data_IF_251954789141
#
_entry.id   IF_251954789141
#
_cell.length_a   1.000
_cell.length_b   1.000
_cell.length_c   1.000
_cell.angle_alpha   90.00
_cell.angle_beta   90.00
_cell.angle_gamma   90.00
#
_symmetry.space_group_name_H-M   'P 1'
#
loop_
_entity.id
_entity.type
_entity.pdbx_description
1 polymer ?
#
# COMPACT_ATOMS: atom_id res chain seq x y z
N UNK A 1 -7.29 13.48 -2.41
CA UNK A 1 -7.23 13.10 -0.45
C UNK A 1 -5.85 12.97 -0.15
N UNK A 2 -4.46 12.84 -1.12
CA UNK A 2 -3.41 13.72 -0.31
C UNK A 2 -2.95 14.25 -1.50
N UNK A 3 -2.01 15.44 -0.85
CA UNK A 3 -1.19 16.38 -1.94
C UNK A 3 0.09 16.69 -1.24
N UNK A 4 0.71 17.00 -2.41
CA UNK A 4 2.23 17.34 -2.04
C UNK A 4 2.75 18.51 -3.20
N UNK A 5 3.21 19.63 -2.76
CA UNK A 5 3.41 20.51 -3.12
C UNK A 5 4.92 20.91 -2.95
N UNK A 6 5.74 20.63 -3.47
CA UNK A 6 7.12 20.73 -3.65
C UNK A 6 8.20 20.41 -2.28
N UNK A 7 7.44 18.73 -2.07
CA UNK A 7 7.54 18.46 -0.45
C UNK A 7 9.75 18.51 -0.55
N UNK A 8 10.17 18.89 0.28
CA UNK A 8 11.44 18.07 0.63
C UNK A 8 11.85 18.02 1.94
N UNK A 9 12.19 16.39 2.00
CA UNK A 9 12.65 16.43 3.58
C UNK A 9 14.32 15.60 3.79
N UNK A 10 14.83 16.30 5.17
CA UNK A 10 16.08 15.55 5.06
C UNK A 10 16.27 15.08 7.14
N UNK A 11 16.98 14.32 6.87
CA UNK A 11 17.08 13.52 8.42
C UNK A 11 18.88 13.59 8.37
N UNK A 12 19.42 13.85 9.94
CA UNK A 12 21.14 13.60 9.80
C UNK A 12 21.39 14.18 8.71
N UNK A 13 21.12 15.22 8.44
CA UNK A 13 21.68 16.20 7.29
C UNK A 13 21.78 15.92 5.76
N UNK A 14 21.07 14.79 5.78
CA UNK A 14 21.17 14.31 4.40
C UNK A 14 19.82 14.28 4.18
N UNK A 15 19.89 14.79 2.32
CA UNK A 15 18.31 14.95 2.04
C UNK A 15 17.69 13.31 1.62
N UNK A 16 16.60 13.14 1.83
CA UNK A 16 15.63 11.97 1.89
C UNK A 16 14.45 11.85 0.55
N UNK A 17 13.81 13.52 0.33
CA UNK A 17 12.58 13.78 -0.11
C UNK A 17 13.08 15.06 -0.53
N UNK A 18 12.80 15.36 -2.01
CA UNK A 18 13.63 16.24 -2.81
C UNK A 18 12.65 17.06 -3.84
N UNK A 19 11.80 18.01 -3.04
CA UNK A 19 11.08 18.52 -4.24
C UNK A 19 9.55 17.74 -4.89
N UNK A 20 9.33 16.85 -4.03
CA UNK A 20 8.15 15.82 -4.47
C UNK A 20 6.64 16.46 -4.66
N UNK A 21 5.94 16.23 -5.85
CA UNK A 21 5.00 17.16 -5.88
C UNK A 21 3.86 15.97 -6.49
N UNK A 22 2.78 15.71 -6.17
CA UNK A 22 2.25 14.98 -6.89
C UNK A 22 0.21 14.96 -5.71
N UNK A 23 -0.43 14.61 -6.90
CA UNK A 23 -1.68 14.56 -5.83
C UNK A 23 -2.59 13.38 -6.21
N UNK A 24 -3.16 12.19 -5.19
CA UNK A 24 -3.58 11.02 -5.29
C UNK A 24 -5.10 11.97 -4.82
N UNK A 25 -5.97 11.19 -5.70
CA UNK A 25 -7.44 11.73 -5.40
C UNK A 25 -8.38 10.62 -4.68
N UNK A 26 -9.36 10.88 -4.12
CA UNK A 26 -10.06 10.30 -3.00
C UNK A 26 -11.27 8.98 -4.22
N UNK A 27 -10.93 7.76 -3.57
CA UNK A 27 -10.59 6.70 -3.72
C UNK A 27 -9.95 6.12 -4.64
N UNK A 28 -9.12 6.45 -5.08
CA UNK A 28 -7.64 6.27 -5.91
C UNK A 28 -7.15 4.76 -5.08
N UNK A 29 -6.43 3.88 -5.67
CA UNK A 29 -5.89 3.11 -5.34
C UNK A 29 -4.49 3.22 -6.15
N UNK A 30 -3.60 4.05 -5.40
CA UNK A 30 -1.95 4.51 -5.85
C UNK A 30 -0.81 3.64 -5.44
N UNK A 31 0.09 3.11 -6.21
CA UNK A 31 0.85 2.09 -5.53
C UNK A 31 2.24 2.98 -5.63
N UNK A 32 3.32 3.20 -4.52
CA UNK A 32 4.84 4.14 -4.37
C UNK A 32 5.93 2.62 -4.48
N UNK A 33 6.26 2.40 -6.13
CA UNK A 33 7.37 1.70 -5.99
C UNK A 33 8.60 2.72 -6.45
N UNK A 34 10.04 1.77 -6.39
CA UNK A 34 11.61 2.12 -6.24
C UNK A 34 12.17 1.35 -5.47
N UNK A 35 13.18 1.21 -5.46
CA UNK A 35 14.44 1.41 -4.94
C UNK A 35 14.62 0.76 -3.36
N UNK A 36 15.11 0.09 -2.78
CA UNK A 36 15.33 -0.08 -1.81
C UNK A 36 16.10 1.44 -1.07
N UNK A 37 15.68 2.04 0.17
CA UNK A 37 16.42 3.73 0.13
C UNK A 37 15.76 5.18 -0.43
N UNK A 38 15.21 4.65 -1.77
CA UNK A 38 14.16 5.61 -2.33
C UNK A 38 13.74 6.47 -1.58
N UNK A 39 13.20 6.33 -0.09
CA UNK A 39 12.45 7.73 -0.01
C UNK A 39 10.94 7.21 0.24
N UNK A 40 10.41 5.74 -0.01
CA UNK A 40 9.28 5.55 0.22
C UNK A 40 8.30 5.15 1.57
N UNK A 41 9.06 4.85 2.45
CA UNK A 41 8.47 5.14 4.50
C UNK A 41 8.56 6.53 4.66
N UNK A 42 9.62 7.22 4.04
CA UNK A 42 9.57 8.58 4.88
C UNK A 42 8.26 9.49 3.73
N UNK A 43 8.13 9.03 2.38
CA UNK A 43 7.12 9.88 2.28
C UNK A 43 5.58 9.65 2.60
N UNK A 44 5.80 8.20 2.48
CA UNK A 44 4.42 7.51 3.52
C UNK A 44 4.44 7.95 5.06
N UNK A 45 5.08 8.18 5.55
CA UNK A 45 5.00 9.13 7.14
C UNK A 45 5.04 10.35 7.25
N UNK A 46 5.45 11.51 5.85
CA UNK A 46 4.81 12.47 5.62
C UNK A 46 3.35 12.51 5.41
N UNK A 47 3.07 11.64 4.61
CA UNK A 47 0.87 11.57 4.43
C UNK A 47 0.58 11.63 5.82
N UNK A 48 0.80 11.21 6.43
CA UNK A 48 0.28 11.14 7.62
C UNK A 48 0.76 12.30 9.27
N UNK A 49 1.66 12.62 8.38
CA UNK A 49 2.36 13.70 9.82
C UNK A 49 3.03 13.14 10.73
N UNK A 50 3.44 12.24 10.57
CA UNK A 50 4.44 11.35 11.40
C UNK A 50 5.89 12.28 11.40
N UNK A 51 6.20 12.22 10.39
CA UNK A 51 7.22 13.11 9.56
C UNK A 51 6.89 14.35 9.06
N UNK A 52 7.70 15.79 9.41
CA UNK A 52 7.24 17.05 8.67
C UNK A 52 8.34 17.66 7.77
N UNK A 53 7.63 17.94 6.74
CA UNK A 53 8.70 18.70 5.52
C UNK A 53 9.51 19.81 6.09
N UNK A 54 10.79 19.60 5.44
CA UNK A 54 11.71 20.94 5.25
C UNK A 54 11.09 21.92 5.06
N UNK A 55 10.91 21.44 3.66
CA UNK A 55 9.95 22.48 2.64
C UNK A 55 9.04 22.00 1.97
N UNK A 56 8.15 22.97 1.09
CA UNK A 56 6.76 22.64 0.65
C UNK A 56 5.45 22.37 1.69
N UNK A 57 4.22 21.53 1.14
CA UNK A 57 3.27 21.25 1.55
C UNK A 57 3.04 19.93 1.68
N UNK A 58 2.45 19.35 2.94
CA UNK A 58 1.93 18.30 2.91
C UNK A 58 -0.13 18.24 3.11
N UNK A 59 -0.92 18.01 2.42
CA UNK A 59 -2.39 17.70 3.16
C UNK A 59 -2.68 16.11 2.84
N UNK A 60 -3.02 15.55 3.79
CA UNK A 60 -4.35 14.68 4.04
C UNK A 60 -5.34 14.82 4.54
N UNK A 61 -6.50 14.32 3.76
CA UNK A 61 -7.86 15.07 4.10
C UNK A 61 -8.17 16.30 4.23
N UNK A 62 -7.59 17.24 2.97
CA UNK A 62 -7.67 18.53 3.39
C UNK A 62 -7.04 19.36 4.75
N UNK A 63 -6.41 18.65 5.41
CA UNK A 63 -5.60 19.15 6.50
C UNK A 63 -3.76 19.27 5.67
N UNK A 64 -3.41 20.78 6.25
CA UNK A 64 -1.93 20.65 6.75
C UNK A 64 -1.19 19.69 7.26
N UNK A 65 -0.67 18.75 6.85
CA UNK A 65 0.06 17.83 8.25
C UNK A 65 1.02 18.03 8.90
N UNK A 66 1.82 19.66 8.52
CA UNK A 66 2.44 20.55 9.26
C UNK A 66 2.12 21.14 10.52
N UNK A 67 0.57 21.37 10.70
CA UNK A 67 -0.48 22.39 11.09
C UNK A 67 -0.99 21.23 12.05
N UNK A 68 -1.26 20.21 11.88
CA UNK A 68 -2.40 19.09 12.57
C UNK A 68 -1.55 18.25 13.47
N UNK A 69 -2.19 18.13 14.89
CA UNK A 69 -1.78 17.07 15.26
C UNK A 69 -1.78 15.50 14.63
N UNK A 70 -0.83 14.60 14.49
CA UNK A 70 -0.88 13.54 13.81
C UNK A 70 -2.34 12.29 14.32
N UNK A 71 -2.67 12.35 15.18
CA UNK A 71 -3.85 12.16 16.36
C UNK A 71 -5.19 12.46 15.28
N UNK A 72 -5.27 13.80 15.11
CA UNK A 72 -6.59 14.35 14.29
C UNK A 72 -6.42 13.27 12.55
N UNK A 73 -5.34 13.08 12.09
CA UNK A 73 -5.28 12.75 10.92
C UNK A 73 -5.20 11.12 10.79
N UNK A 74 -5.10 10.38 12.57
CA UNK A 74 -5.47 9.21 12.69
C UNK A 74 -6.74 8.65 12.75
N UNK A 75 -7.50 9.85 12.63
CA UNK A 75 -9.23 9.53 12.79
C UNK A 75 -9.56 8.63 11.48
N UNK A 76 -8.98 9.33 10.36
CA UNK A 76 -9.74 8.60 9.12
C UNK A 76 -8.71 8.12 8.34
N UNK A 77 -7.59 8.24 8.59
CA UNK A 77 -6.29 7.08 8.20
C UNK A 77 -5.65 6.25 8.86
N UNK A 78 -5.75 5.22 8.44
CA UNK A 78 -5.07 3.68 8.71
C UNK A 78 -3.55 3.62 8.29
N UNK A 79 -2.44 3.31 9.00
CA UNK A 79 -1.32 3.18 8.54
C UNK A 79 -0.63 1.72 8.90
N UNK A 80 -0.31 0.56 7.81
CA UNK A 80 0.73 -0.13 8.08
C UNK A 80 2.24 0.62 8.28
N UNK A 81 2.80 -0.21 9.47
CA UNK A 81 4.13 0.09 9.31
C UNK A 81 5.22 -1.26 8.51
N UNK A 82 6.04 -1.31 8.34
CA UNK A 82 6.35 -2.52 7.75
C UNK A 82 7.51 -3.57 8.60
N UNK A 83 7.08 -3.14 9.83
CA UNK A 83 7.57 -4.01 10.63
C UNK A 83 6.16 -3.70 12.00
N UNK A 84 5.59 -4.94 11.68
CA UNK A 84 4.10 -5.52 12.82
C UNK A 84 4.46 -5.29 14.35
N UNK A 85 5.91 -5.55 14.46
CA UNK A 85 6.18 -5.45 16.15
C UNK A 85 6.14 -4.35 16.61
N UNK A 86 6.59 -3.20 15.86
CA UNK A 86 6.54 -1.72 16.57
C UNK A 86 4.46 -1.05 16.04
N UNK A 87 4.07 -2.16 16.15
CA UNK A 87 2.55 -1.35 15.80
C UNK A 87 1.69 -2.03 16.95
N UNK A 88 1.61 -3.78 17.39
CA UNK A 88 1.40 -4.39 18.71
C UNK A 88 1.63 -4.04 20.03
N UNK A 89 0.35 -3.21 20.65
CA UNK A 89 1.16 -2.57 21.97
C UNK A 89 0.42 -3.61 23.39
N UNK A 90 -0.70 -4.51 22.83
CA UNK A 90 -1.65 -5.11 23.49
C UNK A 90 -1.21 -6.80 23.89
N UNK A 91 -2.02 -6.94 25.12
CA UNK A 91 -1.45 -8.49 25.04
C UNK A 91 -2.57 -10.11 24.73
N UNK A 92 -3.90 -9.34 24.20
CA UNK A 92 -4.44 -10.25 23.03
C UNK A 92 -4.57 -10.00 21.61
N UNK A 93 -4.86 -10.61 20.84
CA UNK A 93 -5.68 -10.29 19.84
C UNK A 93 -6.67 -9.49 19.47
N UNK A 94 -7.41 -10.02 20.31
CA UNK A 94 -9.20 -9.00 20.61
C UNK A 94 -8.44 -7.87 21.29
N UNK A 95 -7.81 -7.62 22.38
CA UNK A 95 -7.53 -6.34 22.76
C UNK A 95 -6.62 -5.41 21.99
N UNK A 96 -6.14 -5.86 21.05
CA UNK A 96 -5.10 -4.79 20.02
C UNK A 96 -6.55 -4.81 18.73
N UNK A 97 -7.17 -5.57 18.36
CA UNK A 97 -8.08 -4.68 17.40
C UNK A 97 -9.11 -3.89 18.04
N UNK A 98 -10.22 -4.23 19.37
CA UNK A 98 -10.53 -3.15 20.43
C UNK A 98 -10.15 -1.88 20.38
N UNK A 99 -8.62 -2.03 20.98
CA UNK A 99 -8.19 -0.76 21.25
C UNK A 99 -7.63 0.20 19.90
N UNK A 100 -7.45 -0.19 18.48
CA UNK A 100 -7.45 0.21 17.23
C UNK A 100 -8.76 0.80 16.86
N UNK A 101 -9.99 0.40 17.53
CA UNK A 101 -11.43 0.98 16.80
C UNK A 101 -11.83 1.53 18.39
N UNK A 102 -11.44 1.76 19.51
CA UNK A 102 -11.39 2.74 20.16
C UNK A 102 -10.85 4.15 20.06
N UNK A 103 -9.89 3.98 19.46
CA UNK A 103 -9.45 5.31 18.92
C UNK A 103 -9.87 6.27 17.63
N UNK A 104 -10.76 5.16 17.41
CA UNK A 104 -11.81 6.07 16.56
C UNK A 104 -13.07 6.36 16.63
N UNK A 105 -13.80 5.36 17.27
CA UNK A 105 -15.38 5.19 17.80
C UNK A 105 -15.48 5.55 19.00
N UNK A 106 -16.81 5.97 19.17
CA UNK A 106 -17.51 6.43 21.11
C UNK A 106 -18.23 4.99 21.11
N UNK A 107 -18.93 4.41 20.26
CA UNK A 107 -20.24 3.40 20.07
C UNK A 107 -19.92 1.73 20.68
N UNK A 108 -19.97 1.31 22.10
CA UNK A 108 -19.41 -0.21 22.71
C UNK A 108 -19.84 -1.06 21.61
N UNK A 109 -20.80 -1.28 21.02
CA UNK A 109 -21.73 -2.45 20.86
C UNK A 109 -21.22 -2.44 19.17
N UNK A 110 -21.35 -1.12 18.37
CA UNK A 110 -20.27 -1.47 17.23
C UNK A 110 -18.62 -1.88 17.01
N UNK A 111 -18.33 -1.41 17.83
CA UNK A 111 -16.96 -1.65 18.57
C UNK A 111 -16.67 -3.21 18.86
N UNK A 112 -17.31 -3.74 19.69
CA UNK A 112 -17.38 -5.42 19.53
C UNK A 112 -17.78 -6.17 18.27
N UNK A 113 -18.64 -5.69 18.30
CA UNK A 113 -18.92 -6.30 16.26
C UNK A 113 -18.27 -5.92 15.31
N UNK A 114 -17.58 -5.02 15.36
CA UNK A 114 -16.44 -5.15 14.38
C UNK A 114 -14.85 -5.82 14.83
N UNK A 115 -15.25 -5.72 15.99
CA UNK A 115 -13.57 -6.75 16.56
C UNK A 115 -13.76 -8.28 16.10
N UNK A 116 -14.66 -8.21 16.80
CA UNK A 116 -15.45 -9.91 16.22
C UNK A 116 -15.68 -10.33 14.93
N UNK A 117 -15.99 -9.66 13.99
CA UNK A 117 -15.99 -9.76 12.56
C UNK A 117 -14.58 -9.70 11.93
N UNK A 118 -13.84 -8.43 12.62
CA UNK A 118 -12.15 -8.76 12.04
C UNK A 118 -11.64 -10.31 12.66
N UNK A 119 -11.84 -10.25 13.75
CA UNK A 119 -11.02 -11.80 13.94
C UNK A 119 -11.52 -13.28 13.40
N UNK A 120 -12.56 -13.13 13.18
CA UNK A 120 -13.23 -14.40 12.28
C UNK A 120 -13.01 -13.78 10.93
N UNK A 121 -12.69 -12.98 9.99
CA UNK A 121 -12.40 -12.31 8.59
C UNK A 121 -11.30 -12.42 8.34
N UNK A 122 -10.36 -12.39 9.62
CA UNK A 122 -8.92 -12.80 9.46
C UNK A 122 -8.22 -14.04 9.75
N UNK A 123 -9.42 -15.01 10.46
CA UNK A 123 -8.65 -16.32 11.05
C UNK A 123 -8.18 -16.19 12.04
N UNK A 124 -8.55 -14.94 13.09
CA UNK A 124 -7.46 -15.22 14.00
C UNK A 124 -8.32 -15.57 15.72
N UNK A 125 -7.11 -15.94 16.58
CA UNK A 125 -7.39 -16.44 18.11
C UNK A 125 -7.81 -14.78 18.94
N UNK A 126 -8.44 -14.48 19.28
CA UNK A 126 -8.73 -13.60 19.39
C UNK A 126 -8.29 -13.74 21.18
N UNK A 127 -8.17 -14.56 21.75
CA UNK A 127 -7.77 -14.96 23.05
C UNK A 127 -6.10 -14.98 22.91
N UNK A 128 -5.40 -15.45 21.83
CA UNK A 128 -4.11 -15.51 21.37
C UNK A 128 -3.39 -14.51 22.17
N UNK A 129 -1.63 -14.75 22.21
CA UNK A 129 -0.92 -13.57 23.05
C UNK A 129 -0.09 -13.08 21.51
N UNK A 130 0.04 -11.95 21.33
CA UNK A 130 0.55 -11.79 19.86
C UNK A 130 1.91 -12.21 19.74
N UNK A 131 2.54 -11.54 20.42
CA UNK A 131 3.87 -12.50 20.37
C UNK A 131 4.64 -13.61 20.58
N UNK A 132 3.62 -14.40 20.72
CA UNK A 132 3.58 -15.70 20.73
C UNK A 132 3.28 -16.14 18.77
N UNK A 133 2.71 -15.47 18.22
CA UNK A 133 2.44 -15.77 16.76
C UNK A 133 3.74 -15.30 15.84
N UNK A 134 3.32 -16.07 14.62
CA UNK A 134 4.30 -15.70 14.00
C UNK A 134 4.38 -14.30 13.18
N UNK A 135 5.26 -13.86 12.56
CA UNK A 135 5.38 -12.68 12.05
C UNK A 135 4.39 -12.83 10.45
N UNK A 136 4.17 -13.66 10.18
CA UNK A 136 2.60 -14.07 9.28
C UNK A 136 1.31 -13.27 9.71
N UNK A 137 1.11 -14.04 10.86
CA UNK A 137 0.16 -13.95 11.41
C UNK A 137 -0.20 -12.77 12.26
N UNK A 138 1.30 -11.86 12.53
CA UNK A 138 1.40 -10.77 13.29
C UNK A 138 0.97 -9.41 11.95
N UNK A 139 1.65 -9.72 11.26
CA UNK A 139 0.89 -8.97 9.89
C UNK A 139 -0.64 -8.93 9.94
N UNK A 140 -1.41 -10.14 9.78
CA UNK A 140 -2.83 -10.53 9.38
C UNK A 140 -3.34 -9.26 10.51
N UNK A 141 -2.56 -9.78 11.87
CA UNK A 141 -3.38 -8.93 13.12
C UNK A 141 -3.10 -7.32 13.21
N UNK A 142 -2.36 -7.10 12.55
CA UNK A 142 -1.88 -6.06 12.90
C UNK A 142 -3.02 -5.42 11.60
N UNK A 143 -3.07 -5.37 10.27
CA UNK A 143 -4.01 -5.13 9.26
C UNK A 143 -5.69 -5.58 9.46
N UNK A 144 -5.65 -6.61 10.04
CA UNK A 144 -7.09 -6.96 10.91
C UNK A 144 -7.73 -5.27 11.63
N UNK A 145 -6.84 -5.12 12.55
CA UNK A 145 -6.58 -4.36 13.50
C UNK A 145 -6.88 -2.65 12.73
N UNK A 146 -6.82 -2.19 11.64
CA UNK A 146 -6.57 -1.36 11.19
C UNK A 146 -7.92 -1.43 9.93
N UNK A 147 -7.80 -2.27 9.14
CA UNK A 147 -9.05 -2.31 8.24
C UNK A 147 -10.72 -2.36 9.04
N UNK A 148 -10.40 -3.57 10.46
CA UNK A 148 -11.36 -3.13 11.26
C UNK A 148 -12.44 -1.57 11.39
N UNK A 149 -11.61 -0.44 11.37
CA UNK A 149 -12.02 0.89 11.80
C UNK A 149 -12.31 1.52 10.00
N UNK A 150 -12.41 0.56 8.97
CA UNK A 150 -12.55 1.11 7.80
C UNK A 150 -12.28 2.42 7.21
N UNK A 151 -10.79 2.91 7.39
CA UNK A 151 -10.66 4.38 7.16
C UNK A 151 -11.19 4.68 5.77
N UNK A 152 -11.10 6.12 6.04
CA UNK A 152 -11.42 7.11 4.70
C UNK A 152 -9.59 7.03 3.37
N UNK A 153 -8.42 7.05 4.28
CA UNK A 153 -6.95 7.05 4.10
C UNK A 153 -6.54 5.38 4.26
N UNK A 154 -5.64 4.80 3.45
CA UNK A 154 -5.25 3.61 4.22
C UNK A 154 -3.65 4.03 3.27
N UNK A 155 -2.76 4.01 4.43
CA UNK A 155 -1.17 4.17 3.36
C UNK A 155 -0.85 2.89 4.38
N UNK A 156 0.36 1.76 2.98
CA UNK A 156 0.29 0.49 3.42
C UNK A 156 1.74 0.21 3.38
N UNK A 157 2.70 -0.01 4.21
CA UNK A 157 4.25 0.22 4.02
C UNK A 157 4.57 -1.48 3.82
N UNK A 158 4.48 -2.38 2.85
CA UNK A 158 4.73 -3.60 2.27
C UNK A 158 3.74 -4.40 2.47
N UNK A 159 2.40 -4.28 2.66
CA UNK A 159 1.19 -5.20 3.46
C UNK A 159 1.57 -6.52 3.20
N UNK A 160 2.41 -6.87 2.22
CA UNK A 160 2.13 -8.12 2.32
C UNK A 160 3.28 -9.15 2.16
N UNK A 161 4.36 -8.71 2.63
CA UNK A 161 5.71 -8.80 3.16
C UNK A 161 5.53 -10.06 4.50
N UNK A 162 5.79 -11.36 4.27
CA UNK A 162 6.10 -12.61 5.14
C UNK A 162 4.96 -13.49 4.97
N UNK A 163 3.66 -13.34 3.92
CA UNK A 163 2.71 -14.20 3.74
C UNK A 163 2.90 -14.95 2.60
N UNK A 164 2.22 -16.23 2.85
CA UNK A 164 1.86 -16.83 2.04
C UNK A 164 1.09 -16.34 0.72
N UNK A 165 1.43 -17.17 -0.29
CA UNK A 165 0.22 -16.37 -1.72
C UNK A 165 -1.18 -16.50 -1.36
N UNK A 166 -2.05 -17.42 -0.86
CA UNK A 166 -3.10 -17.10 -0.53
C UNK A 166 -3.39 -16.15 0.72
N UNK A 167 -2.55 -15.75 1.66
CA UNK A 167 -3.00 -15.21 2.45
C UNK A 167 -2.62 -13.41 2.37
N UNK A 168 -1.72 -13.41 1.27
CA UNK A 168 -1.71 -12.56 -0.09
C UNK A 168 -2.83 -11.95 -0.56
N UNK A 169 -3.51 -12.70 -1.11
CA UNK A 169 -4.74 -12.35 -2.55
C UNK A 169 -5.78 -12.39 -1.35
N UNK A 170 -6.18 -12.79 0.12
CA UNK A 170 -6.98 -12.44 0.55
C UNK A 170 -6.79 -10.92 1.50
N UNK A 171 -5.70 -10.78 1.91
CA UNK A 171 -5.08 -9.17 2.03
C UNK A 171 -5.40 -8.20 1.25
N UNK A 172 -5.23 -8.66 0.01
CA UNK A 172 -5.38 -7.86 -0.99
C UNK A 172 -6.95 -7.72 -1.55
N UNK A 173 -7.57 -8.32 -1.69
CA UNK A 173 -8.98 -8.50 -1.32
C UNK A 173 -9.60 -8.29 -0.70
N UNK A 174 -9.44 -7.90 0.60
CA UNK A 174 -10.38 -6.74 1.37
C UNK A 174 -9.52 -5.75 1.48
N UNK A 175 -8.34 -5.12 1.19
CA UNK A 175 -7.96 -3.97 0.51
C UNK A 175 -8.99 -3.40 -0.28
N UNK A 176 -9.23 -4.22 -1.00
CA UNK A 176 -9.73 -4.09 -2.67
C UNK A 176 -10.98 -3.79 -2.42
N UNK A 177 -11.96 -4.07 -1.29
CA UNK A 177 -13.26 -4.37 -1.07
C UNK A 177 -13.52 -2.81 -0.56
N UNK A 178 -12.40 -2.85 0.66
CA UNK A 178 -12.47 -1.02 1.29
C UNK A 178 -12.07 0.27 0.25
N UNK A 179 -11.72 0.47 -0.73
CA UNK A 179 -11.11 0.79 -1.61
C UNK A 179 -12.48 1.40 -2.86
N UNK A 180 -13.19 0.35 -3.09
CA UNK A 180 -14.25 0.01 -3.80
C UNK A 180 -15.65 0.56 -3.09
N UNK A 181 -15.34 0.63 -1.88
CA UNK A 181 -16.26 1.68 -0.79
C UNK A 181 -16.19 2.70 -0.69
N UNK A 182 -15.01 3.53 -1.38
CA UNK A 182 -14.73 4.55 -1.73
C UNK A 182 -13.52 5.46 -1.02
N UNK A 183 -12.22 4.70 -0.03
CA UNK A 183 -11.28 4.64 0.73
C UNK A 183 -10.10 4.62 -0.06
N UNK A 184 -9.52 5.86 -0.51
CA UNK A 184 -7.93 5.95 -0.57
C UNK A 184 -6.88 5.25 -0.49
N UNK A 185 -6.16 4.40 -1.35
CA UNK A 185 -5.00 3.51 -0.51
C UNK A 185 -3.35 3.90 -1.30
N UNK A 186 -2.81 4.27 -0.87
CA UNK A 186 -1.40 3.99 -1.28
C UNK A 186 -0.64 3.02 -0.70
N UNK A 187 -0.17 2.24 -1.50
CA UNK A 187 0.40 0.99 -1.20
C UNK A 187 1.66 0.91 -1.55
N UNK A 188 2.67 1.42 -0.82
CA UNK A 188 4.13 0.93 -0.91
C UNK A 188 4.22 -0.63 -1.20
N UNK A 189 4.85 -1.23 -2.29
CA UNK A 189 5.56 -2.80 -2.66
C UNK A 189 6.57 -2.63 -3.56
N UNK A 190 7.21 -3.72 -3.56
CA UNK A 190 8.54 -4.34 -4.38
C UNK A 190 7.96 -5.33 -5.33
N UNK A 191 6.80 -5.48 -5.05
CA UNK A 191 5.98 -7.35 -5.53
C UNK A 191 5.16 -6.32 -7.13
N UNK A 192 5.83 -6.16 -7.91
CA UNK A 192 5.32 -5.88 -9.72
C UNK A 192 4.22 -6.35 -10.02
N UNK A 193 3.67 -7.94 -9.12
CA UNK A 193 2.75 -8.55 -9.75
C UNK A 193 1.34 -7.53 -9.16
N UNK A 194 1.53 -7.90 -7.61
CA UNK A 194 0.66 -7.60 -6.77
C UNK A 194 0.57 -5.60 -7.62
N UNK A 195 1.09 -4.50 -7.68
CA UNK A 195 1.05 -3.35 -8.11
C UNK A 195 0.20 -3.62 -9.71
N UNK A 196 1.02 -4.78 -10.53
CA UNK A 196 0.08 -4.76 -11.55
C UNK A 196 -1.67 -4.70 -11.44
N UNK A 197 -2.22 -6.08 -10.65
CA UNK A 197 -3.57 -6.37 -10.38
C UNK A 197 -4.33 -5.72 -9.43
N UNK A 198 -3.60 -4.53 -8.29
CA UNK A 198 -4.80 -4.36 -7.58
C UNK A 198 -4.52 -2.70 -7.59
N UNK A 199 -3.40 -1.85 -8.19
CA UNK A 199 -3.08 -0.63 -8.53
C UNK A 199 -3.43 0.12 -9.86
N UNK A 200 -4.54 1.05 -9.43
CA UNK A 200 -4.95 1.84 -10.82
C UNK A 200 -3.52 2.83 -11.31
N UNK A 201 -3.09 3.36 -10.10
CA UNK A 201 -1.85 3.85 -10.25
C UNK A 201 -1.05 3.87 -9.64
N UNK A 202 0.57 4.15 -10.48
CA UNK A 202 1.33 4.34 -9.78
C UNK A 202 2.42 5.42 -9.93
N UNK A 203 3.43 5.51 -8.84
CA UNK A 203 4.58 6.69 -8.13
C UNK A 203 5.41 5.94 -8.37
N UNK A 204 6.54 6.38 -8.95
CA UNK A 204 8.16 5.31 -9.20
C UNK A 204 8.99 6.97 -8.49
N UNK A 205 9.38 6.59 -7.45
CA UNK A 205 10.36 7.23 -6.46
C UNK A 205 11.64 6.73 -6.89
N UNK A 206 12.75 7.46 -7.02
CA UNK A 206 14.29 7.30 -7.34
C UNK A 206 14.96 8.02 -6.09
N UNK A 207 15.75 7.84 -5.50
CA UNK A 207 16.77 8.83 -4.52
C UNK A 207 15.98 10.15 -4.41
N UNK A 208 14.57 10.23 -3.69
CA UNK A 208 13.93 11.06 -3.21
C UNK A 208 13.50 11.80 -3.97
N UNK A 209 13.12 10.66 -5.55
CA UNK A 209 12.60 12.23 -6.73
C UNK A 209 11.80 11.32 -7.35
N UNK A 210 10.81 12.41 -7.46
CA UNK A 210 9.49 11.31 -7.88
C UNK A 210 9.60 11.24 -9.73
N UNK A 211 10.01 10.46 -10.13
CA UNK A 211 10.30 9.93 -11.53
C UNK A 211 8.93 9.98 -12.60
N UNK A 212 8.13 9.69 -12.40
CA UNK A 212 6.82 9.48 -12.68
C UNK A 212 5.51 8.96 -11.51
N UNK A 213 4.46 9.85 -12.22
CA UNK A 213 3.09 9.51 -11.73
C UNK A 213 2.15 9.25 -12.87
N UNK A 214 1.29 7.92 -12.76
CA UNK A 214 0.62 7.60 -13.95
C UNK A 214 -0.30 6.08 -13.61
N UNK A 215 -1.09 5.68 -15.01
CA UNK A 215 -1.43 4.87 -15.37
C UNK A 215 -0.37 3.75 -14.85
N UNK A 216 -0.93 2.83 -13.79
CA UNK A 216 -0.03 1.07 -13.98
C UNK A 216 0.09 0.68 -14.85
N UNK A 217 -1.00 0.44 -16.34
CA UNK A 217 -0.71 0.23 -17.30
C UNK A 217 0.31 0.34 -18.12
N UNK A 218 0.51 1.65 -18.39
CA UNK A 218 1.69 2.22 -18.71
C UNK A 218 3.03 2.38 -18.11
N UNK A 219 3.20 2.41 -17.04
CA UNK A 219 4.48 3.22 -16.34
C UNK A 219 4.46 1.55 -16.40
N UNK A 220 4.65 0.27 -15.65
CA UNK A 220 4.75 -1.26 -15.61
C UNK A 220 5.43 -1.61 -17.00
N UNK A 221 5.21 -0.97 -18.08
CA UNK A 221 5.82 -0.98 -19.42
C UNK A 221 6.72 -0.15 -20.16
N UNK A 222 7.04 0.68 -19.01
CA UNK A 222 8.03 1.47 -19.40
C UNK A 222 9.42 1.04 -18.43
N UNK A 223 10.17 0.04 -19.31
CA UNK A 223 11.53 -0.79 -19.22
C UNK A 223 12.41 0.03 -18.78
N UNK A 224 13.11 1.38 -19.44
CA UNK A 224 14.19 2.28 -19.33
C UNK A 224 13.55 3.20 -17.83
N UNK A 225 12.20 3.13 -17.65
CA UNK A 225 12.18 3.94 -16.69
C UNK A 225 11.92 3.52 -15.41
N UNK A 226 11.73 2.41 -15.21
CA UNK A 226 11.72 1.58 -13.94
C UNK A 226 13.30 0.52 -13.96
N UNK A 227 14.06 0.44 -14.86
CA UNK A 227 15.55 -0.13 -14.21
C UNK A 227 16.08 1.58 -13.91
N UNK A 228 15.46 2.79 -14.23
CA UNK A 228 16.32 4.07 -13.24
C UNK A 228 15.92 3.47 -12.09
N UNK A 229 14.80 3.19 -11.50
CA UNK A 229 14.59 3.23 -10.23
C UNK A 229 14.97 1.79 -9.52
N UNK A 230 15.83 0.78 -10.41
CA UNK A 230 16.05 -0.56 -10.41
C UNK A 230 14.98 -1.69 -10.22
N UNK A 231 14.16 -1.09 -10.80
CA UNK A 231 13.06 -2.04 -11.08
C UNK A 231 12.77 -3.34 -12.13
N UNK A 232 12.24 -3.91 -12.45
CA UNK A 232 11.95 -4.87 -13.31
C UNK A 232 10.48 -4.65 -13.61
N UNK A 233 9.66 -4.88 -14.87
CA UNK A 233 8.04 -4.93 -15.14
C UNK A 233 7.75 -6.83 -14.70
N UNK A 234 6.50 -6.49 -14.50
CA UNK A 234 5.82 -7.72 -14.19
C UNK A 234 6.17 -8.98 -15.11
N UNK A 235 6.64 -10.29 -14.83
CA UNK A 235 7.20 -11.21 -15.30
C UNK A 235 6.30 -11.48 -16.69
N UNK A 236 5.68 -11.76 -16.88
CA UNK A 236 4.63 -11.91 -17.88
C UNK A 236 4.31 -10.51 -18.87
N UNK A 237 4.43 -9.14 -18.39
CA UNK A 237 4.68 -7.88 -18.79
C UNK A 237 5.85 -7.79 -19.31
N UNK A 238 7.08 -8.17 -18.54
CA UNK A 238 8.49 -7.87 -19.34
C UNK A 238 8.76 -9.04 -20.48
N UNK A 239 8.18 -10.27 -20.40
CA UNK A 239 8.45 -11.29 -21.28
C UNK A 239 7.55 -10.90 -22.81
N UNK A 240 6.34 -10.21 -22.58
CA UNK A 240 5.36 -9.55 -23.84
C UNK A 240 6.48 -8.51 -24.44
N UNK A 241 6.72 -7.44 -23.56
CA UNK A 241 7.84 -6.72 -23.86
C UNK A 241 9.41 -7.45 -25.06
N UNK A 242 9.59 -8.56 -24.64
CA UNK A 242 10.64 -8.95 -25.02
C UNK A 242 10.47 -9.32 -26.49
N UNK A 243 8.98 -10.44 -26.68
CA UNK A 243 8.40 -10.83 -27.53
C UNK A 243 7.97 -9.81 -28.64
N UNK A 244 7.66 -8.64 -28.33
CA UNK A 244 7.54 -7.72 -29.10
C UNK A 244 5.93 -8.17 -29.70
N UNK A 245 6.05 -7.87 -31.36
CA UNK A 245 4.74 -7.54 -31.87
C UNK A 245 3.43 -9.39 -31.94
N UNK A 246 2.39 -9.07 -31.66
CA UNK A 246 1.44 -9.35 -31.28
C UNK A 246 1.73 -10.42 -29.89
N UNK A 247 2.65 -9.79 -29.28
CA UNK A 247 2.15 -10.47 -27.54
C UNK A 247 2.12 -8.93 -26.91
N UNK A 248 2.02 -7.63 -27.10
CA UNK A 248 2.04 -6.34 -26.29
C UNK A 248 0.77 -6.35 -25.37
N UNK A 249 -0.61 -6.84 -25.40
CA UNK A 249 -1.39 -7.08 -24.81
C UNK A 249 -1.62 -7.86 -23.71
N UNK A 250 -0.10 -9.18 -23.50
CA UNK A 250 -0.31 -9.76 -22.76
C UNK A 250 -0.02 -9.25 -21.38
N UNK A 251 -0.62 -9.64 -20.07
CA UNK A 251 -0.24 -9.40 -18.84
C UNK A 251 -0.31 -10.33 -18.08
N UNK A 252 -0.93 -11.27 -17.99
CA UNK A 252 -1.47 -12.61 -17.42
C UNK A 252 -0.66 -13.83 -18.15
N UNK A 253 -0.68 -14.91 -17.82
CA UNK A 253 0.04 -15.92 -18.20
C UNK A 253 -1.12 -17.09 -19.51
N UNK A 254 -2.64 -16.67 -18.84
CA UNK A 254 -3.65 -16.95 -20.07
C UNK A 254 -3.45 -16.26 -21.43
N UNK A 255 -3.14 -14.31 -20.99
CA UNK A 255 -3.11 -14.11 -22.17
C UNK A 255 -1.87 -14.18 -22.88
N UNK A 256 -1.03 -14.54 -22.28
CA UNK A 256 0.66 -14.96 -22.95
C UNK A 256 0.22 -16.54 -23.57
N UNK A 257 -0.86 -17.11 -23.07
CA UNK A 257 -1.32 -18.90 -23.88
C UNK A 257 -2.13 -18.33 -24.42
N UNK A 258 -2.49 -17.46 -24.94
CA UNK A 258 -3.80 -16.93 -26.16
C UNK A 258 -3.00 -16.17 -27.16
N UNK A 259 -2.11 -15.46 -27.27
CA UNK A 259 -1.16 -15.04 -28.10
C UNK A 259 0.08 -15.91 -28.66
N UNK A 260 0.44 -17.00 -27.49
CA UNK A 260 1.12 -17.87 -27.99
C UNK A 260 0.29 -18.99 -29.41
N UNK A 261 -1.10 -19.20 -28.82
CA UNK A 261 -2.00 -20.29 -29.44
C UNK A 261 -2.26 -19.56 -31.13
N UNK A 262 -2.67 -18.05 -30.85
CA UNK A 262 -3.02 -17.59 -31.81
C UNK A 262 -2.11 -17.07 -33.28
N UNK A 263 -0.62 -16.93 -32.51
CA UNK A 263 0.31 -16.99 -33.64
C UNK A 263 0.71 -18.54 -34.13
N UNK A 264 0.57 -19.68 -33.25
CA UNK A 264 0.74 -20.62 -33.72
C UNK A 264 0.36 -21.69 -35.04
N UNK A 265 -1.30 -20.99 -35.23
CA UNK A 265 -2.34 -21.02 -35.63
C UNK A 265 -3.10 -23.16 -35.43
N UNK A 266 -2.78 -22.80 -34.12
CA UNK A 266 -3.59 -23.95 -33.35
C UNK A 266 -4.19 -23.57 -32.23
N UNK A 267 -5.92 -23.86 -32.43
CA UNK A 267 -6.71 -23.10 -31.91
C UNK A 267 -7.61 -24.11 -30.37
N UNK A 268 -6.86 -25.38 -30.49
CA UNK A 268 -6.89 -26.03 -29.24
C UNK A 268 -5.84 -26.43 -27.99
#
# INVERSE_FOLDING_TARGET
MILFDNVSYSAGGMRIINGVSFEIKRGDFTALIGANGAGKSTLARLCIGLLKPVSGTVRAGGFDTASVRTSRIAKFAGFLFQDPDRQICKNSVRDEIRFSLECVMEDRDEIEMRCERAISEFSLDGEREPFSMSRGERQRLVLASILAAEPELLILDEPTTGLDYRECMHIMDCISEINRKGATVLMISHDMEIVQDFAKDVMVLNDGVLLAHGSTKEIIRERELLARASLLPPQITDLALVLGEGYESAVTVEDMVSAVREKSGNPR
#
